data_IF_329415409214
#
_entry.id   IF_329415409214
#
_cell.length_a   1.000
_cell.length_b   1.000
_cell.length_c   1.000
_cell.angle_alpha   90.00
_cell.angle_beta   90.00
_cell.angle_gamma   90.00
#
_symmetry.space_group_name_H-M   'P 1'
#
loop_
_entity.id
_entity.type
_entity.pdbx_description
1 polymer ?
#
# COMPACT_ATOMS: atom_id res chain seq x y z
N UNK A 1 -13.71 -22.97 3.03
CA UNK A 1 -12.39 -22.69 2.19
C UNK A 1 -12.11 -21.85 0.80
N UNK A 2 -13.64 -22.01 -0.16
CA UNK A 2 -13.63 -21.55 -1.48
C UNK A 2 -13.27 -19.77 -1.38
N UNK A 3 -13.68 -19.26 -0.05
CA UNK A 3 -13.64 -18.39 0.03
C UNK A 3 -12.45 -17.49 0.80
N UNK A 4 -11.23 -17.72 0.71
CA UNK A 4 -9.90 -17.67 0.59
C UNK A 4 -9.24 -17.70 -0.37
N UNK A 5 -9.79 -18.30 -1.27
CA UNK A 5 -8.97 -18.55 -2.86
C UNK A 5 -9.10 -17.32 -3.33
N UNK A 6 -9.74 -16.41 -3.53
CA UNK A 6 -9.33 -14.96 -4.36
C UNK A 6 -8.09 -14.15 -3.38
N UNK A 7 -8.13 -13.73 -2.19
CA UNK A 7 -7.32 -13.72 -1.30
C UNK A 7 -5.82 -14.19 -1.28
N UNK A 8 -5.58 -14.90 -1.64
CA UNK A 8 -4.40 -15.81 -1.81
C UNK A 8 -4.06 -15.42 -3.19
N UNK A 9 -5.27 -15.89 -3.90
CA UNK A 9 -4.42 -15.60 -5.56
C UNK A 9 -3.75 -14.10 -5.65
N UNK A 10 -5.12 -13.51 -5.46
CA UNK A 10 -4.23 -11.64 -5.20
C UNK A 10 -2.94 -11.53 -4.34
N UNK A 11 -2.87 -11.85 -3.58
CA UNK A 11 -1.53 -12.30 -2.68
C UNK A 11 -0.17 -12.43 -3.35
N UNK A 12 -0.33 -13.75 -4.03
CA UNK A 12 0.34 -14.00 -4.92
C UNK A 12 0.57 -13.22 -6.19
N UNK A 13 -0.33 -12.61 -6.46
CA UNK A 13 0.10 -11.33 -8.01
C UNK A 13 0.69 -10.48 -7.33
N UNK A 14 0.25 -10.01 -6.27
CA UNK A 14 0.83 -8.51 -5.70
C UNK A 14 2.61 -9.37 -4.88
N UNK A 15 2.50 -10.26 -4.29
CA UNK A 15 4.25 -11.01 -4.46
C UNK A 15 4.68 -10.96 -5.68
N UNK A 16 4.40 -11.48 -6.17
CA UNK A 16 5.21 -11.60 -7.74
C UNK A 16 5.55 -9.98 -8.91
N UNK A 17 4.32 -9.19 -8.50
CA UNK A 17 4.51 -8.02 -9.50
C UNK A 17 5.47 -7.57 -8.97
N UNK A 18 5.82 -7.29 -7.27
CA UNK A 18 6.97 -6.64 -6.19
C UNK A 18 8.35 -7.40 -6.57
N UNK A 19 8.22 -8.34 -6.36
CA UNK A 19 9.43 -9.50 -7.29
C UNK A 19 10.15 -9.33 -8.40
N UNK A 20 9.12 -9.15 -9.30
CA UNK A 20 9.55 -8.55 -10.83
C UNK A 20 9.70 -7.01 -10.96
N UNK A 21 9.35 -6.14 -10.39
CA UNK A 21 9.60 -4.70 -9.89
C UNK A 21 11.30 -5.27 -9.38
N UNK A 22 11.52 -5.82 -8.44
CA UNK A 22 12.88 -5.41 -7.33
C UNK A 22 13.85 -6.04 -8.66
N UNK A 23 13.67 -7.08 -9.38
CA UNK A 23 14.35 -8.18 -10.51
C UNK A 23 14.89 -6.87 -11.40
N UNK A 24 13.64 -6.61 -12.16
CA UNK A 24 13.78 -5.40 -12.89
C UNK A 24 14.52 -4.16 -12.90
N UNK A 25 14.02 -4.22 -12.25
CA UNK A 25 14.32 -2.50 -11.78
C UNK A 25 15.40 -2.10 -10.89
N UNK A 26 15.47 -3.25 -9.82
CA UNK A 26 16.31 -2.87 -8.69
C UNK A 26 15.33 -2.22 -7.63
N UNK A 27 14.56 -1.65 -7.73
CA UNK A 27 13.49 -0.97 -6.77
C UNK A 27 13.11 -1.46 -6.40
N UNK A 28 12.80 -1.05 -4.41
CA UNK A 28 11.44 -1.91 -3.92
C UNK A 28 9.92 -0.87 -4.18
N UNK A 29 9.25 -1.77 -4.90
CA UNK A 29 7.99 -1.30 -4.66
C UNK A 29 7.44 -1.10 -4.11
N UNK A 30 7.95 0.76 -3.53
CA UNK A 30 6.95 1.61 -2.49
C UNK A 30 6.55 2.62 -3.24
N UNK A 31 4.99 2.87 -2.97
CA UNK A 31 3.94 3.42 -3.39
C UNK A 31 4.53 5.42 -3.52
N UNK A 32 4.96 5.15 -2.16
CA UNK A 32 5.17 6.53 -1.93
C UNK A 32 6.39 7.37 -2.77
N UNK A 33 6.97 6.36 -3.22
CA UNK A 33 8.39 6.15 -3.69
C UNK A 33 8.29 6.60 -5.01
N UNK A 34 7.63 5.88 -6.01
CA UNK A 34 7.29 5.95 -7.06
C UNK A 34 6.14 7.02 -7.06
N UNK A 35 5.49 7.36 -6.29
CA UNK A 35 4.70 8.71 -6.93
C UNK A 35 5.44 9.85 -6.23
N UNK A 36 6.63 10.18 -5.74
CA UNK A 36 7.93 10.77 -5.59
C UNK A 36 8.22 11.11 -6.81
N UNK A 37 9.11 9.52 -7.06
CA UNK A 37 9.67 9.76 -8.69
C UNK A 37 9.34 10.48 -10.14
N UNK A 38 7.81 9.85 -9.99
CA UNK A 38 7.30 10.76 -11.22
C UNK A 38 7.02 12.35 -10.85
N UNK A 39 7.24 12.85 -9.49
CA UNK A 39 6.92 14.10 -9.72
C UNK A 39 8.14 14.93 -9.64
N UNK A 40 9.34 13.84 -9.75
CA UNK A 40 10.93 14.47 -9.65
C UNK A 40 11.00 13.94 -11.13
N UNK A 41 10.66 13.52 -12.17
CA UNK A 41 11.02 13.44 -13.09
C UNK A 41 11.80 12.14 -13.44
N UNK A 42 11.99 11.07 -12.47
CA UNK A 42 12.97 9.69 -12.53
C UNK A 42 12.00 8.55 -12.53
N UNK A 43 12.65 8.03 -14.08
CA UNK A 43 12.00 6.84 -14.35
C UNK A 43 10.73 7.08 -14.57
N UNK A 44 10.20 7.94 -15.27
CA UNK A 44 8.86 8.23 -15.61
C UNK A 44 7.90 6.94 -16.46
N UNK A 45 8.82 6.54 -16.90
CA UNK A 45 7.86 5.13 -17.54
C UNK A 45 8.29 3.96 -16.72
N UNK A 46 8.32 3.54 -16.19
CA UNK A 46 8.16 2.91 -15.18
C UNK A 46 7.08 2.91 -14.21
N UNK A 47 7.55 4.38 -13.17
CA UNK A 47 6.40 4.72 -12.11
C UNK A 47 5.48 5.26 -12.84
N UNK A 48 4.89 5.28 -14.10
CA UNK A 48 3.62 5.41 -14.96
C UNK A 48 3.46 4.39 -15.32
N UNK A 49 3.82 3.48 -15.60
CA UNK A 49 3.26 1.94 -16.20
C UNK A 49 2.47 1.45 -14.75
N UNK A 50 3.82 1.69 -13.48
CA UNK A 50 2.75 1.05 -12.21
C UNK A 50 1.78 1.56 -11.48
N UNK A 51 1.55 3.29 -11.48
CA UNK A 51 0.66 3.59 -11.70
C UNK A 51 -0.51 3.25 -12.52
N UNK A 52 -0.18 3.40 -13.69
CA UNK A 52 -1.72 2.85 -14.32
C UNK A 52 -2.37 1.72 -14.07
N UNK A 53 -1.08 0.69 -14.15
CA UNK A 53 -1.55 -0.82 -13.72
C UNK A 53 -2.12 -0.56 -11.73
N UNK A 54 -2.08 -0.22 -11.25
CA UNK A 54 -2.55 0.16 -9.74
C UNK A 54 -3.75 0.80 -9.79
N UNK A 55 -4.31 1.68 -10.69
CA UNK A 55 -5.72 2.47 -11.33
C UNK A 55 -6.86 1.80 -12.13
N UNK A 56 -5.70 0.95 -13.19
CA UNK A 56 -6.40 -0.07 -14.15
C UNK A 56 -6.88 -0.98 -13.68
N UNK A 57 -6.09 -1.71 -12.44
CA UNK A 57 -6.53 -2.90 -11.16
C UNK A 57 -7.67 -3.18 -11.11
N UNK A 58 -8.41 -1.83 -10.29
CA UNK A 58 -10.16 -2.40 -9.53
C UNK A 58 -11.32 -2.23 -11.22
N UNK A 59 -10.75 -1.66 -12.24
CA UNK A 59 -11.42 -1.45 -13.84
C UNK A 59 -11.13 -2.78 -13.97
N UNK A 60 -9.71 -3.49 -14.56
CA UNK A 60 -9.99 -4.55 -14.72
C UNK A 60 -10.99 -5.67 -14.36
N UNK A 61 -10.97 -5.95 -12.88
CA UNK A 61 -11.91 -6.71 -11.80
C UNK A 61 -12.84 -6.28 -12.00
N UNK A 62 -13.73 -5.10 -12.01
CA UNK A 62 -15.09 -4.69 -12.45
C UNK A 62 -15.61 -5.58 -14.01
N UNK A 63 -14.59 -5.57 -14.90
CA UNK A 63 -14.96 -6.01 -16.08
C UNK A 63 -15.30 -7.41 -16.16
N UNK A 64 -14.18 -8.42 -15.38
CA UNK A 64 -14.30 -9.84 -15.45
C UNK A 64 -15.34 -10.23 -14.47
N UNK A 65 -15.53 -9.40 -13.19
CA UNK A 65 -16.25 -10.22 -12.24
C UNK A 65 -17.78 -9.16 -12.46
N UNK A 66 -18.08 -8.28 -12.64
CA UNK A 66 -19.14 -7.63 -13.07
C UNK A 66 -20.21 -6.97 -11.75
N UNK A 67 -18.82 -6.53 -10.95
CA UNK A 67 -19.28 -6.19 -9.46
C UNK A 67 -18.42 -5.11 -8.80
N UNK A 68 -18.34 -4.03 -8.22
CA UNK A 68 -17.30 -3.88 -7.23
C UNK A 68 -17.43 -4.13 -6.35
N UNK A 69 -16.23 -4.32 -5.54
CA UNK A 69 -16.36 -5.17 -4.15
C UNK A 69 -16.73 -4.24 -3.32
N UNK A 70 -17.35 -4.35 -2.48
CA UNK A 70 -18.40 -3.97 -1.60
C UNK A 70 -17.40 -2.87 -0.32
N UNK A 71 -16.82 -1.92 -0.74
CA UNK A 71 -16.08 -1.25 -0.20
C UNK A 71 -17.09 -0.10 1.37
N UNK A 72 -17.25 -0.77 2.10
CA UNK A 72 -18.21 0.69 2.69
C UNK A 72 -16.86 1.48 3.45
N UNK A 73 -17.03 2.97 3.31
CA UNK A 73 -15.99 3.73 3.91
C UNK A 73 -16.87 4.40 4.85
N UNK A 74 -16.84 3.88 6.04
CA UNK A 74 -17.88 4.32 7.14
C UNK A 74 -17.66 6.29 8.07
N UNK A 75 -15.93 6.20 7.40
CA UNK A 75 -15.45 7.67 7.94
C UNK A 75 -15.71 8.77 7.09
N UNK A 76 -15.80 10.23 7.59
CA UNK A 76 -15.94 11.25 7.34
C UNK A 76 -14.64 12.18 6.62
N UNK A 77 -15.19 12.68 5.40
CA UNK A 77 -14.30 12.49 4.73
C UNK A 77 -12.74 14.00 5.31
N UNK A 78 -13.54 14.95 6.83
CA UNK A 78 -12.08 15.51 6.83
C UNK A 78 -11.32 14.22 7.46
N UNK A 79 -11.68 13.53 8.61
CA UNK A 79 -10.85 12.31 9.16
C UNK A 79 -10.24 11.74 8.16
N UNK A 80 -10.74 11.57 6.91
CA UNK A 80 -9.73 10.71 5.84
C UNK A 80 -8.98 11.34 4.93
N UNK A 81 -9.07 13.25 4.72
CA UNK A 81 -7.86 13.94 4.39
C UNK A 81 -6.94 13.81 5.58
N UNK A 82 -7.05 14.43 6.70
CA UNK A 82 -6.48 14.61 7.68
C UNK A 82 -5.39 12.74 8.10
N UNK A 83 -5.85 11.79 7.64
CA UNK A 83 -5.08 10.44 7.95
C UNK A 83 -4.05 10.66 6.60
N UNK A 84 -4.59 11.02 5.32
CA UNK A 84 -4.69 10.51 4.30
C UNK A 84 -2.87 11.27 4.53
N UNK A 85 -3.13 12.58 5.11
CA UNK A 85 -1.92 13.31 5.41
C UNK A 85 -0.96 13.09 5.97
N UNK A 86 -1.21 12.57 7.64
CA UNK A 86 0.05 11.72 8.36
C UNK A 86 0.52 11.19 7.48
N UNK A 87 -0.13 9.82 6.98
CA UNK A 87 0.43 8.62 6.38
C UNK A 87 0.80 9.36 5.09
N UNK A 88 1.26 9.79 4.30
CA UNK A 88 1.98 10.61 3.63
C UNK A 88 3.02 11.30 3.86
N UNK A 89 2.99 12.01 5.36
CA UNK A 89 4.24 12.73 5.84
C UNK A 89 4.89 11.52 6.38
N UNK A 90 4.67 10.90 7.16
CA UNK A 90 5.15 9.98 7.78
C UNK A 90 5.64 8.59 6.83
N UNK A 91 5.24 8.42 5.89
CA UNK A 91 6.14 7.25 4.88
C UNK A 91 6.99 8.14 4.07
N UNK A 92 7.15 9.61 3.80
CA UNK A 92 8.58 10.20 3.45
C UNK A 92 9.27 10.33 4.43
N UNK A 93 8.87 10.66 6.03
CA UNK A 93 10.14 10.82 7.16
C UNK A 93 10.90 9.50 7.24
N UNK A 94 9.81 8.35 7.40
CA UNK A 94 10.74 6.83 7.08
C UNK A 94 10.87 6.67 6.04
N UNK A 95 11.35 7.06 5.15
CA UNK A 95 12.40 6.43 3.85
C UNK A 95 11.05 5.09 2.91
N UNK A 96 10.04 5.35 3.47
CA UNK A 96 9.49 4.28 2.42
C UNK A 96 7.73 4.25 2.95
N UNK A 97 7.00 3.54 2.79
CA UNK A 97 5.67 3.37 3.16
C UNK A 97 5.23 1.98 3.67
N UNK A 98 4.33 1.91 4.28
CA UNK A 98 3.70 0.29 4.62
C UNK A 98 4.36 -0.51 3.87
N UNK A 99 3.66 -0.53 2.44
CA UNK A 99 4.02 -1.47 1.07
C UNK A 99 5.43 -1.97 1.26
N UNK A 100 6.21 -0.92 0.96
CA UNK A 100 7.60 -1.10 0.84
C UNK A 100 8.34 -1.72 2.09
N UNK A 101 8.37 -1.38 3.13
CA UNK A 101 8.75 -2.42 4.67
C UNK A 101 8.12 -3.09 5.05
N UNK A 102 6.22 -3.11 4.22
CA UNK A 102 5.76 -4.49 5.22
C UNK A 102 6.23 -5.97 3.63
N UNK A 103 6.31 -5.47 2.66
CA UNK A 103 6.44 -6.85 1.29
C UNK A 103 7.80 -7.19 1.26
N UNK A 104 8.44 -6.22 0.80
CA UNK A 104 9.97 -6.38 0.45
C UNK A 104 10.91 -6.42 1.79
N UNK A 105 10.82 -5.61 2.55
CA UNK A 105 11.81 -4.99 3.68
C UNK A 105 11.47 -6.26 4.29
N UNK A 106 10.48 -6.52 4.85
CA UNK A 106 9.89 -8.18 5.75
C UNK A 106 10.48 -9.34 4.83
N UNK A 107 9.91 -8.80 3.92
CA UNK A 107 10.96 -10.69 3.52
C UNK A 107 12.60 -10.74 2.68
N UNK A 108 13.21 -9.73 2.87
CA UNK A 108 14.39 -9.12 2.99
C UNK A 108 14.87 -9.44 4.71
N UNK A 109 14.08 -9.87 5.73
CA UNK A 109 14.38 -9.87 7.31
C UNK A 109 15.30 -8.26 7.40
N UNK A 110 14.77 -7.01 6.98
CA UNK A 110 16.00 -5.95 7.06
C UNK A 110 15.78 -5.39 8.53
N UNK A 111 16.10 -5.48 9.75
CA UNK A 111 15.97 -4.98 11.02
C UNK A 111 15.08 -3.58 10.54
N UNK A 112 14.95 -2.82 9.83
CA UNK A 112 14.72 -1.11 9.83
C UNK A 112 13.67 -1.41 9.02
N UNK A 113 13.03 -2.54 8.48
CA UNK A 113 11.64 -2.69 8.14
C UNK A 113 11.12 -3.10 9.25
N UNK A 114 11.48 -4.38 10.18
CA UNK A 114 11.00 -4.96 11.08
C UNK A 114 10.46 -3.76 12.05
N UNK A 115 11.05 -2.86 12.42
CA UNK A 115 11.20 -2.13 13.59
C UNK A 115 9.73 -0.95 12.85
N UNK A 116 10.19 -0.30 11.31
CA UNK A 116 9.33 0.21 11.20
C UNK A 116 7.66 -0.16 10.95
N UNK A 117 7.47 -1.61 10.48
CA UNK A 117 6.54 -2.37 10.76
C UNK A 117 5.84 -2.60 12.02
N UNK A 118 6.65 -2.89 12.80
CA UNK A 118 6.46 -2.69 14.62
C UNK A 118 5.79 -1.30 14.62
N UNK A 119 6.45 -0.04 14.50
CA UNK A 119 5.77 0.91 14.95
C UNK A 119 4.45 1.27 14.22
N UNK A 120 4.31 1.35 13.34
CA UNK A 120 3.14 1.24 12.37
C UNK A 120 2.09 0.76 12.59
N UNK A 121 2.35 -0.62 12.98
CA UNK A 121 1.37 -1.77 13.60
C UNK A 121 0.82 -1.08 14.95
N UNK A 122 1.57 -0.87 15.86
CA UNK A 122 1.47 -0.66 17.15
C UNK A 122 0.20 0.95 17.29
N UNK A 123 1.09 2.21 16.51
CA UNK A 123 0.38 3.29 16.10
C UNK A 123 -1.50 2.99 15.54
N UNK A 124 -1.12 2.24 14.54
CA UNK A 124 -2.54 1.84 14.15
C UNK A 124 -3.50 1.19 15.24
N UNK A 125 -3.00 0.18 15.99
CA UNK A 125 -3.97 -0.34 16.95
C UNK A 125 -4.00 0.95 17.80
N UNK A 126 -3.27 1.49 18.43
CA UNK A 126 -3.18 3.01 19.30
C UNK A 126 -4.53 4.12 18.57
N UNK A 127 -4.36 4.04 17.81
CA UNK A 127 -5.45 5.08 16.96
C UNK A 127 -6.92 4.65 16.77
N UNK A 128 -6.62 3.07 16.46
CA UNK A 128 -8.23 2.83 16.36
C UNK A 128 -8.98 2.80 18.02
N UNK A 129 -8.01 2.27 18.74
CA UNK A 129 -8.57 1.95 20.36
C UNK A 129 -8.77 3.83 20.70
N UNK A 130 -8.17 4.56 20.43
CA UNK A 130 -8.48 6.17 20.70
C UNK A 130 -9.72 6.36 20.47
N UNK A 131 -9.95 6.48 18.82
CA UNK A 131 -10.87 6.47 18.01
C UNK A 131 -12.47 6.17 18.19
N UNK A 132 -11.99 4.67 18.90
CA UNK A 132 -13.24 3.84 19.68
C UNK A 132 -13.27 4.55 21.14
N UNK A 133 -12.44 4.69 22.28
CA UNK A 133 -12.62 5.72 23.18
C UNK A 133 -13.55 6.31 22.95
N UNK A 134 -13.22 7.38 21.97
CA UNK A 134 -14.07 8.87 21.79
C UNK A 134 -15.53 8.66 21.11
N UNK A 135 -16.08 7.57 20.85
CA UNK A 135 -17.19 7.18 20.44
C UNK A 135 -17.16 7.31 18.42
N UNK A 136 -16.52 6.93 18.05
CA UNK A 136 -16.12 7.47 16.18
C UNK A 136 -15.97 6.02 15.93
#
# INVERSE_FOLDING_TARGET
MIQYLPALLGGMLIGLAAVMLLLLNGRIAGVSGIVGGLLGGIGLATNLAFVLGLTLGPVIYLILFGGWPLIEVTVGWPLLIVAGLLVGFGSRMGSGCTSGHGILGLARLSPRSMVAVATFMTSAVLAVVILKAIGQ
#
